data_IF_008668614502
#
_entry.id   IF_008668614502
#
_cell.length_a   1.000
_cell.length_b   1.000
_cell.length_c   1.000
_cell.angle_alpha   90.00
_cell.angle_beta   90.00
_cell.angle_gamma   90.00
#
_symmetry.space_group_name_H-M   'P 1'
#
loop_
_entity.id
_entity.type
_entity.pdbx_description
1 polymer ?
#
# COMPACT_ATOMS: atom_id res chain seq x y z
N UNK A 1 4.79 7.04 -24.92
CA UNK A 1 5.40 8.50 -24.05
C UNK A 1 5.75 7.36 -22.70
N UNK A 2 7.08 8.67 -22.25
CA UNK A 2 7.20 7.96 -21.06
C UNK A 2 6.51 7.86 -19.71
N UNK A 3 6.00 7.24 -18.87
CA UNK A 3 5.50 7.74 -17.17
C UNK A 3 6.40 7.28 -15.97
N UNK A 4 6.71 8.04 -15.00
CA UNK A 4 6.89 8.05 -13.79
C UNK A 4 5.82 7.52 -12.49
N UNK A 5 5.86 6.70 -11.86
CA UNK A 5 5.56 6.55 -10.31
C UNK A 5 6.37 6.84 -9.52
N UNK A 6 6.51 7.77 -8.87
CA UNK A 6 7.59 8.13 -7.24
C UNK A 6 6.42 8.00 -5.96
N UNK A 7 7.15 7.59 -5.37
CA UNK A 7 7.09 7.88 -3.41
C UNK A 7 8.65 8.26 -2.88
N UNK A 8 8.17 9.06 -2.19
CA UNK A 8 9.35 9.93 -1.34
C UNK A 8 8.96 10.21 -0.03
N UNK A 9 9.04 9.41 0.95
CA UNK A 9 8.97 9.22 2.63
C UNK A 9 9.95 9.80 3.07
N UNK A 10 10.11 10.40 4.22
CA UNK A 10 10.93 10.82 5.42
C UNK A 10 10.79 10.11 6.62
N UNK A 11 11.59 9.41 7.27
CA UNK A 11 11.43 8.93 9.06
C UNK A 11 11.15 9.64 9.56
N UNK A 12 10.30 10.09 10.79
CA UNK A 12 9.78 10.79 11.79
C UNK A 12 10.75 10.56 12.81
N UNK A 13 11.87 11.79 13.25
CA UNK A 13 12.69 11.54 14.23
C UNK A 13 11.83 11.04 15.66
N UNK A 14 10.96 11.72 16.02
CA UNK A 14 9.95 10.74 17.20
C UNK A 14 9.14 9.86 17.54
N UNK A 15 9.56 9.55 16.02
CA UNK A 15 8.28 8.32 15.56
C UNK A 15 8.63 7.48 15.20
N UNK A 16 7.43 6.45 14.06
CA UNK A 16 8.26 5.48 13.05
C UNK A 16 9.51 5.79 12.18
N UNK A 17 10.61 5.23 11.34
CA UNK A 17 11.06 5.20 10.04
C UNK A 17 10.00 5.15 8.71
N UNK A 18 10.32 5.82 8.03
CA UNK A 18 10.10 5.76 6.53
C UNK A 18 9.44 4.06 6.49
N UNK A 19 10.76 3.19 5.98
CA UNK A 19 10.47 1.93 6.18
C UNK A 19 9.58 1.28 7.05
N UNK A 20 9.07 1.36 8.21
CA UNK A 20 8.73 0.73 9.44
C UNK A 20 7.15 1.19 9.23
N UNK A 21 6.89 2.53 8.60
CA UNK A 21 5.46 2.75 7.80
C UNK A 21 5.48 2.65 6.81
N UNK A 22 6.41 2.31 5.58
CA UNK A 22 6.22 1.70 4.36
C UNK A 22 6.51 0.25 4.18
N UNK A 23 6.42 -0.41 5.46
CA UNK A 23 6.35 -2.02 5.08
C UNK A 23 5.02 -2.26 6.38
N UNK A 24 4.82 -2.02 7.39
CA UNK A 24 3.92 -2.06 8.31
C UNK A 24 2.82 -1.53 8.05
N UNK A 25 2.57 -0.58 7.40
CA UNK A 25 1.10 -0.16 7.17
C UNK A 25 0.48 -1.20 6.19
N UNK A 26 0.99 -1.12 4.96
CA UNK A 26 0.43 -2.06 4.19
C UNK A 26 0.43 -3.72 4.76
N UNK A 27 1.14 -3.97 5.39
CA UNK A 27 0.86 -5.07 6.37
C UNK A 27 -0.25 -5.35 7.26
N UNK A 28 -0.45 -4.11 7.92
CA UNK A 28 -1.73 -4.14 8.56
C UNK A 28 -3.60 -3.65 7.72
N UNK A 29 -3.22 -2.93 6.66
CA UNK A 29 -3.99 -2.73 5.52
C UNK A 29 -4.68 -4.15 5.27
N UNK A 30 -3.57 -4.99 4.47
CA UNK A 30 -3.88 -5.96 4.11
C UNK A 30 -4.65 -7.36 5.23
N UNK A 31 -4.30 -7.13 6.26
CA UNK A 31 -4.95 -7.26 7.11
C UNK A 31 -6.32 -7.12 8.22
N UNK A 32 -6.37 -6.29 8.09
CA UNK A 32 -8.11 -5.23 8.21
C UNK A 32 -8.57 -5.88 6.75
N UNK A 33 -8.35 -5.89 5.74
CA UNK A 33 -9.00 -6.60 4.17
C UNK A 33 -8.91 -7.78 4.76
N UNK A 34 -8.70 -8.87 4.82
CA UNK A 34 -8.47 -10.12 5.10
C UNK A 34 -9.34 -10.56 5.87
N UNK A 35 -9.49 -9.85 7.46
CA UNK A 35 -10.66 -9.55 8.28
C UNK A 35 -12.08 -9.34 8.00
N UNK A 36 -12.36 -8.27 6.83
CA UNK A 36 -13.28 -7.86 6.77
C UNK A 36 -14.08 -8.15 5.63
N UNK A 37 -13.24 -9.61 5.19
CA UNK A 37 -13.97 -10.42 4.08
C UNK A 37 -13.62 -9.70 2.63
N UNK A 38 -12.63 -8.51 2.63
CA UNK A 38 -12.70 -7.93 1.33
C UNK A 38 -11.59 -8.79 0.45
N UNK A 39 -10.86 -9.73 0.68
CA UNK A 39 -9.51 -10.10 0.76
C UNK A 39 -10.47 -11.85 1.19
N UNK A 40 -10.90 -12.16 0.13
CA UNK A 40 -11.79 -13.62 0.55
C UNK A 40 -11.29 -14.93 -0.23
N UNK A 41 -10.57 -14.98 -1.10
CA UNK A 41 -9.57 -15.85 -2.19
C UNK A 41 -8.75 -16.74 -0.79
N UNK A 42 -8.70 -17.93 -0.76
CA UNK A 42 -8.68 -19.29 -0.03
C UNK A 42 -6.88 -19.38 -0.75
N UNK A 43 -5.86 -19.43 -0.09
CA UNK A 43 -4.67 -20.37 -0.48
C UNK A 43 -3.50 -19.65 -0.68
N UNK A 44 -2.46 -19.48 -0.73
CA UNK A 44 -1.43 -18.90 -0.94
C UNK A 44 -1.00 -17.58 -2.17
N UNK A 45 -1.81 -16.11 -1.57
CA UNK A 45 -2.00 -15.19 -2.65
C UNK A 45 -0.67 -14.11 -2.41
N UNK A 46 -0.66 -13.57 -3.11
CA UNK A 46 0.09 -12.26 -2.89
C UNK A 46 -0.47 -11.01 -3.98
N UNK A 47 -0.10 -9.69 -3.99
CA UNK A 47 -0.68 -8.49 -4.46
C UNK A 47 -0.37 -8.45 -5.87
N UNK A 48 -1.05 -9.41 -6.87
CA UNK A 48 -0.52 -9.62 -8.57
C UNK A 48 -1.75 -9.31 -9.27
N UNK A 49 -2.93 -9.33 -8.24
CA UNK A 49 -4.33 -8.93 -9.19
C UNK A 49 -5.07 -7.75 -8.57
N UNK A 50 -5.80 -7.25 -9.39
CA UNK A 50 -6.87 -5.42 -9.11
C UNK A 50 -7.19 -5.64 -8.27
N UNK A 51 -8.47 -7.24 -7.69
CA UNK A 51 -9.20 -7.71 -6.69
C UNK A 51 -8.31 -7.19 -5.42
N UNK A 52 -7.14 -7.26 -5.49
CA UNK A 52 -6.29 -7.15 -4.36
C UNK A 52 -5.78 -5.73 -4.36
N UNK A 53 -5.14 -5.49 -5.38
CA UNK A 53 -4.41 -4.03 -5.11
C UNK A 53 -5.30 -3.11 -5.48
N UNK A 54 -6.29 -3.31 -5.77
CA UNK A 54 -6.90 -1.86 -5.95
C UNK A 54 -7.61 -1.76 -4.33
N UNK A 55 -8.32 -2.70 -3.70
CA UNK A 55 -8.35 -2.09 -2.17
C UNK A 55 -7.30 -2.26 -1.18
N UNK A 56 -6.48 -2.57 -1.49
CA UNK A 56 -5.40 -2.51 -0.71
C UNK A 56 -4.28 -1.43 -1.10
N UNK A 57 -4.40 -0.15 -2.30
CA UNK A 57 -3.59 0.93 -2.65
C UNK A 57 -4.62 1.88 -1.80
N UNK A 58 -5.69 1.97 -1.84
CA UNK A 58 -6.90 2.92 -1.47
C UNK A 58 -6.70 2.68 0.05
N UNK A 59 -6.89 1.41 0.52
CA UNK A 59 -6.29 1.85 1.98
C UNK A 59 -5.10 2.57 2.50
N UNK A 60 -3.77 1.94 1.63
CA UNK A 60 -2.90 2.66 1.95
C UNK A 60 -2.91 4.20 1.50
N UNK A 61 -3.38 4.86 0.68
CA UNK A 61 -3.85 6.32 0.19
C UNK A 61 -4.57 6.82 1.36
N UNK A 62 -5.52 6.36 2.02
CA UNK A 62 -6.15 6.89 3.27
C UNK A 62 -5.40 6.92 4.48
N UNK A 63 -4.31 6.54 4.65
CA UNK A 63 -3.20 6.49 5.65
C UNK A 63 -1.86 7.04 5.26
N UNK A 64 -1.79 7.75 3.91
CA UNK A 64 -1.39 9.17 3.52
C UNK A 64 -0.53 8.99 2.70
N UNK A 65 0.16 7.81 2.24
CA UNK A 65 1.05 7.00 1.62
C UNK A 65 0.62 6.87 -0.03
N UNK A 66 1.21 7.80 -1.10
CA UNK A 66 0.80 7.69 -2.43
C UNK A 66 2.30 7.72 -3.46
N UNK A 67 1.66 7.18 -4.26
CA UNK A 67 2.91 7.09 -5.19
C UNK A 67 2.36 8.65 -6.34
N UNK A 68 3.04 9.32 -6.72
CA UNK A 68 2.63 10.57 -7.96
C UNK A 68 3.00 9.80 -9.13
N UNK A 69 2.28 10.07 -10.02
CA UNK A 69 2.33 9.30 -11.71
C UNK A 69 2.83 11.23 -12.18
N UNK A 70 3.40 10.60 -13.35
CA UNK A 70 3.83 12.02 -14.35
C UNK A 70 3.86 11.27 -15.87
N UNK A 71 3.48 12.05 -16.81
CA UNK A 71 4.10 11.52 -17.79
C UNK A 71 5.27 12.68 -18.37
N UNK A 72 6.31 11.93 -18.80
CA UNK A 72 7.06 12.83 -19.63
C UNK A 72 7.37 13.15 -20.94
#
# INVERSE_FOLDING_TARGET
QTRTSTILEYGNPEGASAMARLVGMPCGVATQLVLDGVIRTPGILAPMSSDINDPLIKGIEAEGVVCHEEIL
#
